data_IF_009405687516
#
_entry.id   IF_009405687516
#
_cell.length_a   1.000
_cell.length_b   1.000
_cell.length_c   1.000
_cell.angle_alpha   90.00
_cell.angle_beta   90.00
_cell.angle_gamma   90.00
#
_symmetry.space_group_name_H-M   'P 1'
#
loop_
_entity.id
_entity.type
_entity.pdbx_description
1 polymer ?
#
# COMPACT_ATOMS: atom_id res chain seq x y z
N UNK A 1 -9.80 -14.96 20.35
CA UNK A 1 -10.54 -15.50 18.51
C UNK A 1 -10.67 -14.18 18.10
N UNK A 2 -11.14 -13.15 18.22
CA UNK A 2 -11.75 -11.74 17.51
C UNK A 2 -10.66 -10.93 17.49
N UNK A 3 -9.77 -10.78 18.29
CA UNK A 3 -8.53 -9.74 17.63
C UNK A 3 -7.27 -10.70 16.53
N UNK A 4 -7.45 -12.12 16.48
CA UNK A 4 -6.64 -12.67 15.45
C UNK A 4 -7.87 -12.16 14.10
N UNK A 5 -8.85 -12.55 14.33
CA UNK A 5 -9.69 -12.69 13.47
C UNK A 5 -9.47 -10.79 12.74
N UNK A 6 -9.90 -9.94 13.60
CA UNK A 6 -9.27 -8.33 13.18
C UNK A 6 -8.10 -8.18 12.61
N UNK A 7 -7.01 -8.98 13.23
CA UNK A 7 -5.66 -8.31 12.57
C UNK A 7 -5.69 -9.30 11.09
N UNK A 8 -5.96 -10.58 11.04
CA UNK A 8 -6.09 -10.91 9.21
C UNK A 8 -6.72 -10.40 8.46
N UNK A 9 -8.17 -10.28 8.91
CA UNK A 9 -9.27 -9.31 8.11
C UNK A 9 -8.38 -7.78 7.49
N UNK A 10 -7.68 -7.13 8.57
CA UNK A 10 -7.23 -5.76 7.96
C UNK A 10 -5.73 -6.50 7.45
N UNK A 11 -4.58 -7.30 7.67
CA UNK A 11 -3.78 -7.57 6.89
C UNK A 11 -4.12 -7.87 5.49
N UNK A 12 -5.02 -8.81 5.13
CA UNK A 12 -5.63 -9.14 3.69
C UNK A 12 -6.41 -7.36 2.83
N UNK A 13 -7.09 -6.45 4.03
CA UNK A 13 -7.46 -5.26 3.59
C UNK A 13 -6.06 -4.10 2.75
N UNK A 14 -5.24 -4.60 3.64
CA UNK A 14 -4.11 -3.62 3.48
C UNK A 14 -3.51 -4.87 2.13
N UNK A 15 -3.88 -5.93 2.20
CA UNK A 15 -3.11 -6.20 0.67
C UNK A 15 -3.70 -5.82 -0.67
N UNK A 16 -5.31 -6.23 -0.37
CA UNK A 16 -5.89 -5.69 -1.55
C UNK A 16 -5.72 -4.45 -1.36
N UNK A 17 -5.54 -3.55 -0.70
CA UNK A 17 -5.47 -1.93 -0.89
C UNK A 17 -4.02 -1.75 -1.77
N UNK A 18 -2.73 -2.48 -1.37
CA UNK A 18 -1.58 -2.16 -2.36
C UNK A 18 -1.77 -2.95 -3.63
N UNK A 19 -2.70 -4.21 -3.50
CA UNK A 19 -3.04 -5.10 -5.44
C UNK A 19 -4.01 -3.63 -6.11
N UNK A 20 -4.94 -2.60 -5.01
CA UNK A 20 -6.17 -1.78 -5.91
C UNK A 20 -4.90 -0.67 -5.62
N UNK A 21 -3.83 -0.27 -5.28
CA UNK A 21 -3.84 1.17 -5.87
C UNK A 21 -2.23 0.92 -6.91
N UNK A 22 -1.82 -0.50 -6.71
CA UNK A 22 -0.45 -0.51 -8.23
C UNK A 22 -1.70 -0.60 -9.66
N UNK A 23 -2.93 -1.46 -9.62
CA UNK A 23 -3.91 -1.07 -10.86
C UNK A 23 -4.36 0.07 -10.97
N UNK A 24 -4.77 1.38 -9.82
CA UNK A 24 -4.87 2.42 -10.06
C UNK A 24 -3.51 3.28 -10.80
N UNK A 25 -2.72 2.88 -10.05
CA UNK A 25 -1.41 3.32 -10.84
C UNK A 25 -1.10 3.72 -12.14
N UNK A 26 -0.81 2.32 -12.64
CA UNK A 26 -0.98 1.90 -13.92
C UNK A 26 -1.73 2.25 -14.73
N UNK A 27 -3.54 2.42 -14.27
CA UNK A 27 -4.25 3.23 -15.29
C UNK A 27 -4.02 4.26 -15.22
N UNK A 28 -3.77 5.52 -13.98
CA UNK A 28 -3.13 6.59 -14.29
C UNK A 28 -2.21 7.26 -15.26
N UNK A 29 -1.13 6.23 -14.90
CA UNK A 29 -0.13 6.51 -16.18
C UNK A 29 -0.08 5.74 -17.52
N UNK A 30 -0.89 5.10 -17.62
CA UNK A 30 -1.52 5.04 -19.56
C UNK A 30 -2.61 6.25 -20.18
N UNK A 31 -3.15 6.87 -19.20
CA UNK A 31 -4.06 7.76 -19.35
C UNK A 31 -2.99 9.28 -19.23
N UNK A 32 -2.07 9.57 -18.02
CA UNK A 32 -1.41 10.91 -17.89
C UNK A 32 0.47 9.99 -17.86
N UNK A 33 0.99 9.97 -19.16
CA UNK A 33 2.01 9.61 -19.32
C UNK A 33 3.15 10.77 -19.04
N UNK A 34 2.58 11.87 -18.64
CA UNK A 34 3.87 13.07 -18.41
C UNK A 34 3.97 13.03 -16.68
N UNK A 35 2.81 12.12 -15.91
CA UNK A 35 2.80 12.45 -14.22
C UNK A 35 3.71 10.99 -13.84
N UNK A 36 3.94 10.36 -14.93
CA UNK A 36 4.86 9.02 -14.66
C UNK A 36 6.40 9.57 -14.59
N UNK A 37 6.40 9.06 -13.59
CA UNK A 37 8.12 9.03 -13.20
C UNK A 37 8.40 7.92 -12.27
N UNK A 38 9.65 6.79 -12.92
CA UNK A 38 10.32 7.05 -13.92
C UNK A 38 9.58 6.60 -15.02
N UNK A 39 9.43 7.03 -16.38
CA UNK A 39 8.80 6.99 -17.28
C UNK A 39 9.09 5.73 -18.00
N UNK A 40 8.19 5.04 -18.52
CA UNK A 40 7.59 3.87 -19.02
C UNK A 40 9.35 2.98 -20.11
N UNK A 41 9.89 2.38 -19.65
CA UNK A 41 11.29 1.72 -20.08
C UNK A 41 12.38 2.99 -19.68
N UNK A 42 12.70 3.79 -18.39
CA UNK A 42 13.63 4.60 -17.82
C UNK A 42 14.31 3.63 -17.01
N UNK A 43 13.47 2.49 -16.31
CA UNK A 43 13.83 1.44 -16.11
C UNK A 43 13.24 0.15 -16.60
N UNK A 44 13.43 0.16 -17.97
CA UNK A 44 13.78 -1.38 -19.12
C UNK A 44 12.56 -2.24 -18.98
N UNK A 45 11.76 -2.36 -18.32
CA UNK A 45 10.90 -3.36 -18.18
C UNK A 45 10.45 -3.90 -17.16
N UNK A 46 10.36 -3.20 -15.14
CA UNK A 46 9.80 -3.83 -14.79
C UNK A 46 11.32 -4.23 -13.33
N UNK A 47 10.50 -5.08 -12.20
CA UNK A 47 11.58 -5.27 -11.21
C UNK A 47 13.07 -5.82 -11.69
N UNK A 48 12.76 -6.72 -13.24
CA UNK A 48 14.11 -7.41 -13.59
C UNK A 48 15.21 -6.72 -14.51
N UNK A 49 14.54 -5.04 -14.77
CA UNK A 49 15.53 -4.28 -15.78
C UNK A 49 16.23 -3.31 -15.08
N UNK A 50 16.24 -3.46 -13.68
CA UNK A 50 16.85 -2.73 -12.73
C UNK A 50 17.54 -3.41 -12.20
N UNK A 51 18.99 -2.68 -11.92
CA UNK A 51 20.12 -3.52 -10.57
C UNK A 51 19.27 -4.28 -9.29
N UNK A 52 19.59 -5.10 -9.30
CA UNK A 52 19.04 -5.63 -8.14
C UNK A 52 19.86 -5.14 -7.03
N UNK A 53 19.83 -4.22 -6.10
CA UNK A 53 20.62 -3.79 -4.86
C UNK A 53 20.04 -3.99 -3.90
N UNK A 54 20.44 -4.68 -2.48
CA UNK A 54 19.89 -4.62 -1.46
C UNK A 54 19.02 -3.82 -1.13
N UNK A 55 19.22 -2.12 -1.63
CA UNK A 55 18.08 -1.44 -1.05
C UNK A 55 16.94 -1.39 -1.88
N UNK A 56 17.08 -1.28 -3.30
CA UNK A 56 15.92 -1.93 -3.94
C UNK A 56 15.15 -3.01 -3.70
N UNK A 57 15.99 -3.96 -3.03
CA UNK A 57 14.66 -5.01 -2.25
C UNK A 57 13.88 -4.92 -0.87
N UNK A 58 14.68 -3.98 -0.60
CA UNK A 58 14.99 -3.60 0.85
C UNK A 58 13.18 -2.87 0.74
N UNK A 59 13.40 -2.06 0.11
CA UNK A 59 12.18 -0.77 -0.58
C UNK A 59 11.18 -1.45 -1.06
N UNK A 60 11.14 -2.42 -1.83
CA UNK A 60 9.80 -3.38 -2.53
C UNK A 60 9.04 -3.57 -1.35
N UNK A 61 10.22 -4.48 -0.74
CA UNK A 61 9.71 -5.34 0.45
C UNK A 61 8.91 -4.38 0.90
N UNK A 62 9.55 -2.97 1.82
CA UNK A 62 8.64 -2.53 2.67
C UNK A 62 8.03 -1.71 2.31
N UNK A 63 7.66 -1.27 0.62
CA UNK A 63 6.00 -0.86 -0.01
C UNK A 63 5.08 -2.33 -0.04
N UNK A 64 5.87 -3.88 -0.40
CA UNK A 64 4.53 -4.65 -0.79
C UNK A 64 4.30 -5.18 1.30
N UNK A 65 4.98 -5.04 2.07
CA UNK A 65 4.94 -5.70 3.09
C UNK A 65 4.26 -4.67 4.05
N UNK A 66 4.69 -3.79 4.18
CA UNK A 66 4.27 -2.21 5.14
C UNK A 66 3.31 -2.04 5.30
N UNK A 67 2.00 -1.55 4.15
CA UNK A 67 0.91 -1.69 4.12
C UNK A 67 0.03 -2.84 5.09
N UNK A 68 0.19 -3.75 4.75
CA UNK A 68 -0.46 -5.09 5.72
C UNK A 68 -0.11 -5.21 6.60
N UNK A 69 1.10 -4.69 6.94
CA UNK A 69 1.56 -5.01 8.72
C UNK A 69 0.79 -3.97 9.53
N UNK A 70 1.12 -2.44 8.44
CA UNK A 70 0.46 -1.48 9.55
C UNK A 70 -1.06 -1.72 9.28
N UNK A 71 -1.55 -2.36 8.25
CA UNK A 71 -3.34 -2.72 8.79
C UNK A 71 -3.57 -3.59 10.02
N UNK A 72 -2.54 -4.40 9.55
CA UNK A 72 -2.24 -5.70 10.78
C UNK A 72 -2.62 -4.82 11.84
N UNK A 73 -1.92 -4.50 12.68
CA UNK A 73 -1.44 -3.82 13.86
C UNK A 73 -2.71 -2.77 14.50
N UNK A 74 -3.02 -2.01 13.34
CA UNK A 74 -4.33 -1.20 13.55
C UNK A 74 -5.26 -2.18 13.71
N UNK A 75 -5.75 -3.13 13.13
CA UNK A 75 -6.61 -4.54 13.05
C UNK A 75 -6.60 -4.84 14.88
N UNK A 76 -5.29 -5.16 14.99
CA UNK A 76 -4.83 -6.09 16.43
C UNK A 76 -5.47 -4.93 17.50
N UNK A 77 -5.20 -3.44 17.42
CA UNK A 77 -5.34 -2.49 18.25
C UNK A 77 -6.44 -2.10 18.10
N UNK A 78 -7.84 -2.25 17.56
CA UNK A 78 -8.70 -1.74 17.21
C UNK A 78 -9.59 -3.19 18.16
N UNK A 79 -9.38 -4.37 17.82
CA UNK A 79 -10.07 -5.47 18.04
C UNK A 79 -10.00 -5.75 19.66
N UNK A 80 -8.82 -5.08 19.97
CA UNK A 80 -8.67 -5.88 21.59
C UNK A 80 -8.98 -4.68 22.34
N UNK A 81 -9.21 -3.57 21.72
CA UNK A 81 -10.22 -2.14 22.46
C UNK A 81 -11.44 -2.70 22.62
N UNK A 82 -12.00 -3.60 21.69
CA UNK A 82 -13.31 -3.77 21.60
C UNK A 82 -14.26 -2.72 20.86
N UNK A 83 -13.85 -2.25 20.35
CA UNK A 83 -14.36 -0.78 19.46
C UNK A 83 -15.63 -1.13 18.61
N UNK A 84 -16.79 -0.50 18.85
CA UNK A 84 -17.68 -0.89 18.20
C UNK A 84 -17.77 -0.89 17.09
N UNK A 85 -18.27 -1.61 15.65
CA UNK A 85 -18.51 -2.07 14.11
C UNK A 85 -18.20 -0.31 13.30
N UNK A 86 -18.83 0.51 13.68
CA UNK A 86 -18.96 1.74 12.88
C UNK A 86 -17.80 2.05 12.90
N UNK A 87 -16.71 2.45 14.26
CA UNK A 87 -15.09 2.90 14.11
C UNK A 87 -14.49 2.03 13.64
N UNK A 88 -14.48 0.81 13.78
CA UNK A 88 -13.92 -0.22 13.10
C UNK A 88 -13.36 0.36 11.49
N UNK A 89 -14.70 0.12 11.02
CA UNK A 89 -15.19 0.58 9.49
C UNK A 89 -14.05 1.77 9.21
N UNK A 90 -14.81 3.28 9.94
CA UNK A 90 -14.12 4.25 9.83
C UNK A 90 -12.49 4.38 9.62
N UNK A 91 -12.25 3.91 10.83
CA UNK A 91 -10.62 3.53 10.53
C UNK A 91 -10.35 2.64 9.87
N UNK A 92 -10.76 1.72 8.75
CA UNK A 92 -10.34 1.16 7.58
C UNK A 92 -10.58 1.92 6.64
N UNK A 93 -11.73 2.49 6.60
CA UNK A 93 -11.50 3.75 5.33
C UNK A 93 -10.86 4.67 5.77
N UNK A 94 -10.92 5.19 6.46
CA UNK A 94 -9.22 6.18 6.69
C UNK A 94 -8.14 5.22 6.33
N UNK A 95 -7.73 4.37 6.94
CA UNK A 95 -6.42 4.04 6.57
C UNK A 95 -6.05 3.38 4.95
N UNK A 96 -6.72 3.38 4.50
CA UNK A 96 -6.75 2.77 2.67
C UNK A 96 -6.75 4.14 2.03
N UNK A 97 -7.49 5.50 2.95
CA UNK A 97 -7.38 6.70 2.49
C UNK A 97 -5.77 7.43 2.47
N UNK A 98 -6.02 6.97 3.57
CA UNK A 98 -4.36 7.77 4.03
C UNK A 98 -3.17 6.49 3.26
N UNK A 99 -3.73 5.49 2.99
CA UNK A 99 -2.26 4.71 2.25
C UNK A 99 -2.46 5.19 0.48
N UNK A 100 -3.39 5.53 0.06
CA UNK A 100 -3.45 5.69 -0.95
C UNK A 100 -3.29 7.02 -1.37
N UNK A 101 -3.44 8.42 -0.31
CA UNK A 101 -2.82 9.35 -0.43
C UNK A 101 -1.16 9.40 -0.22
N UNK A 102 -0.66 8.66 0.81
CA UNK A 102 0.83 8.51 0.87
C UNK A 102 1.59 8.14 -0.21
N UNK A 103 0.84 7.06 -1.01
CA UNK A 103 1.79 6.46 -1.73
C UNK A 103 1.31 7.02 -3.44
N UNK A 104 0.46 8.08 -3.46
CA UNK A 104 0.26 8.90 -4.75
C UNK A 104 1.38 9.94 -4.36
N UNK A 105 1.26 10.67 -3.27
CA UNK A 105 2.21 11.64 -2.90
C UNK A 105 3.81 11.16 -3.01
N UNK A 106 4.02 9.71 -1.94
CA UNK A 106 5.71 9.51 -2.74
C UNK A 106 5.82 9.30 -3.99
N UNK A 107 5.24 8.61 -5.43
CA UNK A 107 5.42 8.21 -6.31
C UNK A 107 5.20 9.45 -7.39
N UNK A 108 4.55 10.64 -6.88
CA UNK A 108 4.40 11.61 -7.85
C UNK A 108 5.44 13.24 -7.43
N UNK A 109 5.40 13.04 -6.00
CA UNK A 109 5.86 14.26 -5.53
C UNK A 109 7.26 14.17 -4.91
N UNK A 110 7.89 13.00 -4.60
CA UNK A 110 8.60 12.29 -4.23
C UNK A 110 9.52 11.89 -4.76
N UNK A 111 9.10 11.20 -5.37
CA UNK A 111 9.95 10.16 -6.86
C UNK A 111 10.82 9.11 -5.79
N UNK A 112 10.02 8.58 -4.74
CA UNK A 112 10.82 7.68 -3.89
C UNK A 112 10.85 5.99 -4.62
#
# INVERSE_FOLDING_TARGET
MRRLFGTIGFAIAGIVSVITWATIDSRLCVVFDRLCVPPPGSCGGGVDACAATTLATVKLFGYLFGPPILFAVLGANLFSRRRPPHVIVAYLACAVAAHWLVTFAGVRFFHL
#
